data_IF_646159382800
#
_entry.id   IF_646159382800
#
_cell.length_a   1.000
_cell.length_b   1.000
_cell.length_c   1.000
_cell.angle_alpha   90.00
_cell.angle_beta   90.00
_cell.angle_gamma   90.00
#
_symmetry.space_group_name_H-M   'P 1'
#
loop_
_entity.id
_entity.type
_entity.pdbx_description
1 polymer ?
#
# COMPACT_ATOMS: atom_id res chain seq x y z
N UNK A 1 -38.11 -28.93 -8.86
CA UNK A 1 -37.84 -27.27 -7.74
C UNK A 1 -36.84 -27.40 -6.51
N UNK A 2 -36.59 -28.64 -6.11
CA UNK A 2 -35.41 -29.28 -4.95
C UNK A 2 -33.91 -28.82 -6.25
N UNK A 3 -33.78 -28.78 -6.80
CA UNK A 3 -32.54 -28.75 -8.00
C UNK A 3 -31.79 -27.66 -8.30
N UNK A 4 -33.07 -26.38 -8.35
CA UNK A 4 -32.47 -24.66 -8.14
C UNK A 4 -32.16 -24.23 -6.50
N UNK A 5 -32.51 -24.36 -5.83
CA UNK A 5 -32.17 -24.52 -4.48
C UNK A 5 -30.84 -25.04 -3.69
N UNK A 6 -30.33 -25.96 -4.52
CA UNK A 6 -29.40 -26.28 -4.59
C UNK A 6 -28.21 -25.48 -5.54
N UNK A 7 -28.30 -24.54 -6.18
CA UNK A 7 -27.60 -24.18 -7.69
C UNK A 7 -27.45 -22.23 -6.53
N UNK A 8 -28.48 -22.36 -5.25
CA UNK A 8 -28.69 -20.70 -5.33
C UNK A 8 -27.79 -21.10 -4.07
N UNK A 9 -27.70 -21.91 -3.66
CA UNK A 9 -26.23 -22.06 -2.10
C UNK A 9 -25.20 -22.46 -2.45
N UNK A 10 -24.69 -22.59 -3.88
CA UNK A 10 -23.25 -22.87 -3.96
C UNK A 10 -22.30 -21.97 -4.28
N UNK A 11 -23.43 -20.77 -4.67
CA UNK A 11 -22.75 -19.66 -5.73
C UNK A 11 -22.52 -18.26 -4.47
N UNK A 12 -23.02 -18.47 -2.78
CA UNK A 12 -22.79 -17.66 -1.40
C UNK A 12 -21.76 -17.42 -0.88
N UNK A 13 -20.75 -18.47 -1.35
CA UNK A 13 -19.56 -19.01 -0.75
C UNK A 13 -18.74 -18.80 -0.69
N UNK A 14 -18.31 -17.47 -2.30
CA UNK A 14 -16.95 -16.98 -2.85
C UNK A 14 -16.90 -15.46 -2.48
N UNK A 15 -16.95 -15.33 -1.03
CA UNK A 15 -16.90 -13.96 -0.27
C UNK A 15 -15.74 -13.82 -0.21
N UNK A 16 -14.85 -13.35 -0.96
CA UNK A 16 -13.25 -13.20 -0.87
C UNK A 16 -12.88 -12.98 0.31
N UNK A 17 -11.75 -13.87 1.06
CA UNK A 17 -11.32 -13.95 2.28
C UNK A 17 -10.41 -12.65 2.39
N UNK A 18 -10.58 -12.04 1.94
CA UNK A 18 -9.82 -10.52 1.25
C UNK A 18 -9.49 -9.12 2.68
N UNK A 19 -10.66 -9.72 3.43
CA UNK A 19 -11.37 -8.65 4.41
C UNK A 19 -10.41 -9.49 6.16
N UNK A 20 -9.50 -10.24 5.98
CA UNK A 20 -9.14 -11.29 6.89
C UNK A 20 -8.21 -10.38 7.78
N UNK A 21 -7.41 -10.04 6.93
CA UNK A 21 -5.67 -9.77 7.06
C UNK A 21 -5.41 -8.45 7.53
N UNK A 22 -6.58 -7.55 7.40
CA UNK A 22 -6.39 -5.96 8.03
C UNK A 22 -6.84 -6.45 9.54
N UNK A 23 -7.90 -7.19 9.82
CA UNK A 23 -8.47 -7.19 10.93
C UNK A 23 -6.84 -7.60 12.20
N UNK A 24 -6.93 -7.05 13.05
CA UNK A 24 -5.53 -7.65 14.08
C UNK A 24 -4.11 -7.34 13.67
N UNK A 25 -4.14 -6.54 12.68
CA UNK A 25 -2.58 -6.22 12.12
C UNK A 25 -2.58 -4.71 13.05
N UNK A 26 -1.76 -4.65 12.32
CA UNK A 26 -0.51 -3.24 12.65
C UNK A 26 -1.67 -2.07 11.80
N UNK A 27 -2.27 -2.50 10.61
CA UNK A 27 -2.82 -1.38 10.16
C UNK A 27 -4.25 -1.39 10.61
N UNK A 28 -4.86 -2.18 11.42
CA UNK A 28 -6.10 -2.25 11.92
C UNK A 28 -6.35 -1.45 13.13
N UNK A 29 -6.72 0.21 12.48
CA UNK A 29 -6.48 1.28 13.74
C UNK A 29 -8.26 1.54 14.11
N UNK A 30 -8.80 0.90 13.88
CA UNK A 30 -10.30 0.98 14.46
C UNK A 30 -10.03 0.58 16.15
N UNK A 31 -11.18 1.25 16.36
CA UNK A 31 -11.08 1.23 17.82
C UNK A 31 -10.96 0.03 19.07
N UNK A 32 -10.64 -0.52 19.86
CA UNK A 32 -10.14 -1.73 20.21
C UNK A 32 -9.38 -2.56 19.59
N UNK A 33 -8.82 -2.38 18.27
CA UNK A 33 -8.37 -3.62 17.81
C UNK A 33 -6.86 -4.25 18.28
N UNK A 34 -6.75 -5.76 18.76
CA UNK A 34 -5.54 -6.08 18.84
C UNK A 34 -3.86 -5.91 18.37
N UNK A 35 -4.53 -5.15 17.39
CA UNK A 35 -2.94 -5.63 16.61
C UNK A 35 -1.83 -4.48 16.93
N UNK A 36 -0.52 -4.30 17.29
CA UNK A 36 0.16 -3.57 17.75
C UNK A 36 0.70 -2.40 17.05
N UNK A 37 -0.31 -1.70 16.12
CA UNK A 37 0.01 -0.21 15.46
C UNK A 37 -1.17 0.77 16.38
N UNK A 38 -1.01 1.89 15.97
CA UNK A 38 -1.93 3.20 16.39
C UNK A 38 -3.63 2.64 16.41
N UNK A 39 -3.97 2.70 17.65
CA UNK A 39 -5.76 2.69 17.58
C UNK A 39 -6.05 4.36 17.77
N UNK A 40 -7.45 4.01 17.33
CA UNK A 40 -8.71 5.42 17.11
C UNK A 40 -9.05 4.90 18.35
N UNK A 41 -9.36 6.48 19.04
CA UNK A 41 -10.01 6.13 20.32
C UNK A 41 -11.79 5.95 19.98
N UNK A 42 -12.33 5.98 19.00
CA UNK A 42 -13.85 5.59 18.83
C UNK A 42 -14.33 5.39 17.62
N UNK A 43 -13.32 5.15 16.27
CA UNK A 43 -13.58 4.62 15.22
C UNK A 43 -13.82 3.30 15.18
N UNK A 44 -14.49 2.34 15.08
CA UNK A 44 -14.91 1.25 14.78
C UNK A 44 -14.76 0.56 13.58
N UNK A 45 -14.57 1.60 12.23
CA UNK A 45 -14.47 1.10 10.87
C UNK A 45 -13.51 1.00 10.68
N UNK A 46 -12.94 -0.19 10.04
CA UNK A 46 -11.45 -1.20 9.73
C UNK A 46 -10.98 -0.38 8.41
N UNK A 47 -12.03 -0.09 7.29
CA UNK A 47 -11.61 0.88 6.13
C UNK A 47 -11.87 2.04 5.91
N UNK A 48 -12.00 2.78 6.92
CA UNK A 48 -13.13 4.40 6.87
C UNK A 48 -10.97 4.97 6.85
N UNK A 49 -10.07 4.50 7.43
CA UNK A 49 -8.34 5.10 7.55
C UNK A 49 -8.44 5.34 6.20
N UNK A 50 -8.75 4.47 5.16
CA UNK A 50 -7.76 4.78 3.63
C UNK A 50 -9.08 4.92 2.86
N UNK A 51 -10.83 3.87 3.11
CA UNK A 51 -11.53 4.29 2.11
C UNK A 51 -12.90 5.09 2.35
N UNK A 52 -13.43 5.99 1.49
CA UNK A 52 -14.97 6.16 1.57
C UNK A 52 -15.73 5.73 0.52
N UNK A 53 -17.08 5.36 0.55
CA UNK A 53 -18.18 4.83 0.03
C UNK A 53 -18.57 5.99 -0.98
N UNK A 54 -18.13 7.09 -0.43
CA UNK A 54 -18.98 8.50 -1.23
C UNK A 54 -17.94 10.03 -0.76
N UNK A 55 -17.73 10.74 -1.68
CA UNK A 55 -16.54 11.77 -1.53
C UNK A 55 -15.06 11.39 -1.59
N UNK A 56 -15.15 10.70 -2.52
CA UNK A 56 -13.80 10.07 -2.35
C UNK A 56 -12.91 11.25 -3.24
N UNK A 57 -11.49 11.50 -2.71
CA UNK A 57 -10.53 12.76 -3.06
C UNK A 57 -10.08 12.22 -4.55
N UNK A 58 -10.22 10.48 -4.77
CA UNK A 58 -9.67 9.89 -5.68
C UNK A 58 -10.60 8.89 -6.10
N UNK A 59 -11.45 8.93 -7.27
CA UNK A 59 -12.41 7.62 -7.48
C UNK A 59 -11.81 6.32 -7.69
N UNK A 60 -10.95 5.69 -8.05
CA UNK A 60 -10.37 4.50 -8.07
C UNK A 60 -9.19 4.00 -7.79
N UNK A 61 -8.63 3.82 -6.62
CA UNK A 61 -9.71 3.35 -5.55
C UNK A 61 -10.66 4.24 -4.96
N UNK A 62 -11.97 4.75 -4.39
CA UNK A 62 -11.99 5.52 -3.78
C UNK A 62 -11.37 5.82 -2.45
N UNK A 63 -10.31 6.98 -2.11
CA UNK A 63 -9.71 7.22 -1.09
C UNK A 63 -10.17 8.02 -0.29
N UNK A 64 -10.15 7.68 1.13
CA UNK A 64 -10.89 8.91 1.97
C UNK A 64 -10.03 9.81 2.61
N UNK A 65 -8.31 9.97 2.19
CA UNK A 65 -7.46 10.90 2.34
C UNK A 65 -7.08 11.74 0.93
N UNK A 66 -6.29 12.96 1.10
CA UNK A 66 -5.62 13.63 0.38
C UNK A 66 -4.58 12.59 -0.07
N UNK A 67 -3.86 12.79 -1.39
CA UNK A 67 -2.18 12.53 -1.62
C UNK A 67 -1.59 13.88 -0.37
N UNK A 68 -0.98 12.95 0.52
CA UNK A 68 -0.27 13.39 1.56
C UNK A 68 1.20 14.31 0.94
N UNK A 69 1.88 15.03 1.33
CA UNK A 69 2.52 16.30 1.09
C UNK A 69 2.31 16.79 -0.26
N UNK A 70 2.65 17.67 -0.77
CA UNK A 70 2.99 17.96 -2.35
C UNK A 70 4.33 16.74 -3.00
N UNK A 71 3.73 16.25 -3.81
CA UNK A 71 4.35 15.40 -4.83
C UNK A 71 5.82 15.97 -4.73
N UNK A 72 6.17 17.13 -4.67
CA UNK A 72 7.47 18.34 -4.58
C UNK A 72 8.13 18.31 -3.43
N UNK A 73 7.90 17.02 -2.65
CA UNK A 73 8.47 17.34 -0.96
C UNK A 73 9.42 16.55 -1.03
N UNK A 74 9.51 15.00 -1.55
CA UNK A 74 10.07 14.35 -0.80
C UNK A 74 11.55 14.29 -1.89
N UNK A 75 12.52 14.26 -1.48
CA UNK A 75 14.11 13.56 -2.09
C UNK A 75 13.81 12.33 -2.32
N UNK A 76 14.15 11.67 -3.27
CA UNK A 76 13.65 10.73 -4.37
C UNK A 76 15.23 10.30 -4.77
N UNK A 77 15.38 8.82 -4.23
CA UNK A 77 16.39 8.15 -4.98
C UNK A 77 16.97 8.59 -6.63
N UNK A 78 17.84 9.15 -6.79
CA UNK A 78 18.27 9.68 -8.03
C UNK A 78 19.33 8.75 -8.64
N UNK A 79 20.37 8.21 -7.65
CA UNK A 79 21.00 7.29 -8.11
C UNK A 79 21.82 6.34 -7.08
N UNK A 80 22.23 5.04 -7.45
CA UNK A 80 23.33 4.48 -6.61
C UNK A 80 24.74 4.12 -7.23
N UNK A 81 25.80 4.19 -6.49
CA UNK A 81 27.35 2.80 -6.51
C UNK A 81 26.94 1.80 -6.57
N UNK A 82 25.54 1.03 -6.27
CA UNK A 82 25.30 -0.04 -6.04
C UNK A 82 24.18 -0.55 -7.29
N UNK A 83 23.35 0.21 -7.61
CA UNK A 83 22.57 0.32 -8.27
C UNK A 83 23.00 0.92 -9.26
N UNK A 84 24.19 0.77 -10.30
CA UNK A 84 24.52 1.78 -10.94
C UNK A 84 23.45 1.97 -12.35
N UNK A 85 22.27 1.55 -12.74
CA UNK A 85 21.60 0.74 -14.02
C UNK A 85 20.20 2.03 -13.65
N UNK A 86 20.39 2.68 -12.88
CA UNK A 86 19.06 3.31 -12.66
C UNK A 86 18.58 4.76 -13.49
N UNK A 87 19.98 4.81 -14.55
CA UNK A 87 20.17 6.14 -15.54
C UNK A 87 18.83 6.42 -16.31
N UNK A 88 17.98 7.18 -16.18
CA UNK A 88 16.71 7.55 -17.09
C UNK A 88 15.99 7.30 -16.66
N UNK A 89 15.33 7.31 -15.58
CA UNK A 89 13.55 7.41 -14.84
C UNK A 89 14.08 8.41 -14.00
N UNK A 90 13.64 9.59 -14.12
CA UNK A 90 13.33 10.62 -13.31
C UNK A 90 11.99 9.64 -12.40
N UNK A 91 11.92 9.65 -11.29
CA UNK A 91 11.82 9.65 -9.88
C UNK A 91 10.99 10.93 -9.60
N UNK A 92 9.49 10.49 -9.52
CA UNK A 92 8.38 12.04 -9.40
C UNK A 92 7.49 11.18 -8.57
N UNK A 93 7.08 11.78 -7.21
CA UNK A 93 5.65 11.57 -6.75
C UNK A 93 4.95 12.31 -7.46
N UNK A 94 3.73 12.67 -7.79
CA UNK A 94 2.51 13.19 -8.19
C UNK A 94 1.52 12.50 -8.00
N UNK A 95 0.23 13.79 -8.27
CA UNK A 95 -0.91 13.32 -7.67
C UNK A 95 -1.97 11.45 -8.07
N UNK A 96 -0.95 11.27 -9.33
CA UNK A 96 -1.41 9.83 -9.53
C UNK A 96 -0.59 8.62 -8.60
N UNK A 97 0.00 8.99 -7.96
CA UNK A 97 1.44 7.98 -7.16
C UNK A 97 0.26 7.40 -6.06
N UNK A 98 0.47 6.25 -5.72
CA UNK A 98 -0.19 5.55 -4.92
C UNK A 98 0.38 5.95 -3.52
N UNK A 99 1.99 5.81 -3.80
CA UNK A 99 2.55 5.97 -2.42
C UNK A 99 2.72 7.12 -1.27
N UNK A 100 2.00 8.62 -1.99
CA UNK A 100 1.64 9.42 -1.47
C UNK A 100 0.58 9.53 -0.65
N UNK A 101 -0.17 8.62 -0.73
CA UNK A 101 -1.02 8.19 0.39
C UNK A 101 -0.80 7.13 1.17
N UNK A 102 0.10 5.95 1.25
CA UNK A 102 0.63 5.59 2.49
C UNK A 102 1.85 6.71 2.97
N UNK A 103 2.37 7.28 2.37
CA UNK A 103 3.15 8.30 3.40
C UNK A 103 2.34 9.50 3.76
N UNK A 104 1.61 9.75 4.14
CA UNK A 104 0.39 10.30 5.02
C UNK A 104 0.77 9.65 6.37
N UNK A 105 0.75 8.38 6.41
CA UNK A 105 0.83 7.56 7.73
C UNK A 105 2.37 7.43 7.93
N UNK A 106 3.39 7.31 6.54
CA UNK A 106 4.90 6.62 6.95
C UNK A 106 5.76 7.90 7.32
N UNK A 107 5.65 8.97 6.51
CA UNK A 107 6.50 9.71 6.19
C UNK A 107 7.18 10.67 8.01
N UNK A 108 6.93 10.02 8.98
CA UNK A 108 6.88 10.36 10.37
C UNK A 108 6.47 12.08 10.69
N UNK A 109 5.29 12.61 9.68
CA UNK A 109 4.63 13.75 9.82
C UNK A 109 3.30 12.96 11.10
N UNK A 110 3.12 13.32 12.36
CA UNK A 110 1.71 12.80 13.45
C UNK A 110 0.52 13.97 13.02
N UNK A 111 0.93 14.92 12.16
CA UNK A 111 -0.10 16.03 11.88
C UNK A 111 -1.31 15.39 10.95
N UNK A 112 -1.10 14.63 10.16
CA UNK A 112 -1.47 14.07 9.02
C UNK A 112 -2.13 12.25 9.53
N UNK A 113 -1.60 11.99 10.72
CA UNK A 113 -2.24 10.47 11.25
C UNK A 113 -3.33 11.15 11.48
N UNK A 114 -4.57 9.78 10.70
CA UNK A 114 -6.11 10.25 11.22
C UNK A 114 -6.73 10.92 10.06
N UNK A 115 -5.66 12.01 9.72
CA UNK A 115 -6.80 12.63 8.56
C UNK A 115 -7.65 11.96 7.88
N UNK A 116 -8.63 12.33 7.88
CA UNK A 116 -9.62 11.67 6.73
C UNK A 116 -10.38 12.84 5.72
N UNK A 117 -10.95 12.56 4.47
CA UNK A 117 -11.96 13.75 3.94
C UNK A 117 -13.47 13.54 4.42
N UNK A 118 -14.02 12.19 4.26
CA UNK A 118 -15.01 11.98 4.87
C UNK A 118 -14.52 11.53 6.21
N UNK A 119 -15.54 12.30 7.01
CA UNK A 119 -15.50 11.41 8.68
C UNK A 119 -16.70 10.84 9.12
N UNK A 120 -17.66 10.39 8.02
CA UNK A 120 -19.29 9.59 8.49
C UNK A 120 -19.11 8.91 9.25
N UNK A 121 -19.39 8.48 10.50
CA UNK A 121 -19.72 7.33 11.35
C UNK A 121 -19.63 8.40 12.83
N UNK A 122 -20.34 8.76 13.61
CA UNK A 122 -20.44 9.47 14.74
C UNK A 122 -20.61 10.84 14.37
N UNK A 123 -21.75 11.45 14.62
CA UNK A 123 -21.92 12.73 13.92
C UNK A 123 -20.91 12.99 15.48
N UNK A 124 -20.02 14.48 14.91
CA UNK A 124 -19.88 15.60 15.97
C UNK A 124 -18.63 15.18 16.63
N UNK A 125 -17.29 13.88 16.55
CA UNK A 125 -16.50 14.13 16.80
C UNK A 125 -14.95 14.41 15.49
N UNK A 126 -14.60 15.67 15.80
CA UNK A 126 -13.42 15.75 15.31
C UNK A 126 -12.46 14.60 15.26
N UNK A 127 -12.35 14.27 14.37
CA UNK A 127 -10.73 13.22 14.48
C UNK A 127 -10.10 14.20 14.82
N UNK A 128 -9.83 15.73 15.83
CA UNK A 128 -8.83 16.37 16.33
C UNK A 128 -7.60 16.25 15.20
N UNK A 129 -7.13 16.98 14.93
CA UNK A 129 -5.43 16.75 14.41
C UNK A 129 -4.81 16.31 15.62
N UNK A 130 -3.93 15.07 15.36
CA UNK A 130 -3.79 13.85 16.08
C UNK A 130 -5.15 13.33 17.01
N UNK A 131 -5.58 12.85 16.76
CA UNK A 131 -6.47 11.82 17.54
C UNK A 131 -5.20 11.05 17.86
N UNK A 132 -5.08 11.24 19.40
CA UNK A 132 -3.80 10.70 20.27
C UNK A 132 -3.83 9.27 20.36
N UNK A 133 -3.17 8.77 19.65
CA UNK A 133 -2.95 7.22 19.24
C UNK A 133 -2.20 6.54 20.09
N UNK A 134 -2.91 5.91 20.93
CA UNK A 134 -2.80 4.96 21.92
C UNK A 134 -2.54 3.58 21.55
N UNK A 135 -0.89 3.00 21.88
CA UNK A 135 -0.84 2.03 22.03
C UNK A 135 0.30 1.94 20.11
N UNK A 136 1.34 2.08 20.24
CA UNK A 136 2.70 2.07 19.33
C UNK A 136 3.28 3.39 19.35
N UNK A 137 4.40 3.42 18.78
CA UNK A 137 5.13 4.27 18.86
C UNK A 137 5.10 4.47 17.23
N UNK A 138 4.04 5.83 17.09
CA UNK A 138 3.82 6.61 15.41
C UNK A 138 5.32 6.83 15.12
N UNK A 139 6.30 6.78 15.72
CA UNK A 139 7.22 8.40 15.76
C UNK A 139 9.16 7.29 15.92
N UNK A 140 8.86 5.96 16.39
CA UNK A 140 10.41 5.41 16.25
C UNK A 140 10.50 4.56 14.97
N UNK A 141 11.47 4.62 14.44
CA UNK A 141 12.49 3.82 13.77
C UNK A 141 11.76 3.23 12.63
N UNK A 142 10.82 1.96 12.86
CA UNK A 142 10.36 1.09 11.61
C UNK A 142 9.22 1.49 11.05
N UNK A 143 8.27 2.64 11.59
CA UNK A 143 7.10 3.19 10.86
C UNK A 143 7.69 4.74 9.88
N UNK A 144 8.76 4.64 10.37
CA UNK A 144 8.93 6.23 9.74
C UNK A 144 9.63 5.67 8.63
N UNK A 145 9.08 6.02 7.14
CA UNK A 145 10.13 6.52 5.80
C UNK A 145 9.43 7.51 5.55
N UNK A 146 10.53 8.12 4.53
CA UNK A 146 10.30 9.19 4.48
C UNK A 146 10.72 10.22 5.00
N UNK A 147 10.91 10.13 6.36
CA UNK A 147 11.39 11.21 7.38
C UNK A 147 12.08 12.50 7.33
N UNK A 148 11.40 13.89 7.00
CA UNK A 148 12.08 15.02 6.82
C UNK A 148 11.80 15.30 5.55
N UNK A 149 11.51 14.43 4.54
CA UNK A 149 11.03 13.85 3.37
C UNK A 149 12.12 13.92 2.81
N UNK A 150 12.79 12.80 3.03
CA UNK A 150 13.81 12.30 2.61
C UNK A 150 13.46 10.34 2.69
N UNK A 151 13.54 9.79 1.30
CA UNK A 151 13.20 8.83 0.34
C UNK A 151 14.66 8.34 0.02
N UNK A 152 15.55 8.49 0.31
CA UNK A 152 16.87 8.41 -0.63
C UNK A 152 17.65 7.16 0.35
N UNK A 153 16.89 6.59 1.21
CA UNK A 153 17.51 5.39 1.95
C UNK A 153 16.57 4.29 1.92
N UNK A 154 15.31 4.48 1.32
CA UNK A 154 14.20 3.51 0.56
C UNK A 154 14.01 3.08 -0.45
N UNK A 155 13.98 1.87 -0.54
CA UNK A 155 13.72 1.21 -2.13
C UNK A 155 13.45 2.52 -3.18
N UNK A 156 13.64 2.45 -4.14
CA UNK A 156 13.28 3.93 -5.51
C UNK A 156 11.45 3.40 -5.67
N UNK A 157 11.52 4.45 -5.76
CA UNK A 157 9.41 4.35 -6.34
C UNK A 157 9.46 5.67 -6.67
N UNK A 158 8.06 5.63 -7.55
CA UNK A 158 7.18 6.77 -8.21
C UNK A 158 8.24 7.21 -9.49
N UNK A 159 8.89 5.72 -10.15
CA UNK A 159 9.51 5.79 -11.21
C UNK A 159 9.04 4.74 -12.20
N UNK A 160 8.93 4.56 -13.55
CA UNK A 160 8.12 3.79 -14.60
C UNK A 160 9.38 2.62 -14.66
N UNK A 161 8.57 1.53 -14.08
CA UNK A 161 9.11 0.35 -13.83
C UNK A 161 9.52 -0.13 -15.94
N UNK A 162 11.05 -0.63 -16.19
CA UNK A 162 11.49 -0.60 -17.47
C UNK A 162 10.95 -1.58 -18.04
N UNK A 163 10.48 -1.70 -19.53
CA UNK A 163 9.83 -3.06 -20.09
C UNK A 163 10.95 -3.27 -20.47
N UNK A 164 11.82 -3.18 -20.90
CA UNK A 164 13.74 -3.55 -21.86
C UNK A 164 14.43 -3.05 -20.63
N UNK A 165 15.49 -3.72 -20.34
CA UNK A 165 16.91 -3.41 -19.09
C UNK A 165 17.85 -4.21 -20.57
N UNK A 166 18.73 -3.09 -20.59
CA UNK A 166 19.66 -3.48 -21.56
C UNK A 166 20.91 -3.69 -21.03
N UNK A 167 20.58 -3.76 -19.82
CA UNK A 167 21.72 -4.93 -18.51
C UNK A 167 21.51 -6.05 -18.07
N UNK A 168 20.51 -6.60 -18.30
CA UNK A 168 20.08 -8.22 -18.37
C UNK A 168 19.80 -8.47 -16.63
N UNK A 169 19.84 -7.49 -15.77
CA UNK A 169 19.88 -7.36 -14.55
C UNK A 169 18.36 -7.41 -13.87
N UNK A 170 17.31 -7.18 -14.72
CA UNK A 170 16.06 -6.79 -14.67
C UNK A 170 15.12 -7.62 -15.59
N UNK A 171 13.77 -8.54 -14.49
CA UNK A 171 12.36 -9.01 -15.74
C UNK A 171 12.29 -8.19 -16.29
N UNK A 172 11.19 -8.20 -17.09
CA UNK A 172 10.25 -7.26 -17.65
C UNK A 172 9.26 -7.57 -17.02
N UNK A 173 8.27 -6.12 -17.25
CA UNK A 173 7.10 -6.28 -16.29
C UNK A 173 6.08 -7.45 -16.81
N UNK A 174 5.81 -8.06 -17.36
CA UNK A 174 5.52 -8.99 -17.86
C UNK A 174 5.90 -10.12 -16.73
N UNK A 175 7.24 -10.42 -16.49
CA UNK A 175 7.85 -11.48 -16.29
C UNK A 175 7.78 -11.46 -14.86
N UNK A 176 8.08 -10.37 -14.04
CA UNK A 176 7.85 -10.45 -12.87
C UNK A 176 6.24 -10.16 -12.41
N UNK A 177 5.04 -9.84 -12.68
CA UNK A 177 4.10 -9.78 -12.82
C UNK A 177 3.81 -11.33 -12.55
N UNK A 178 4.19 -12.72 -13.34
CA UNK A 178 3.74 -14.15 -13.33
C UNK A 178 4.86 -14.41 -12.18
N UNK A 179 6.07 -13.84 -11.48
CA UNK A 179 7.11 -14.61 -10.65
C UNK A 179 6.04 -13.93 -9.07
N UNK A 180 5.40 -13.05 -9.31
CA UNK A 180 4.97 -12.57 -7.91
C UNK A 180 3.43 -13.16 -8.02
N UNK A 181 2.57 -13.66 -8.74
CA UNK A 181 1.44 -14.28 -8.85
C UNK A 181 2.12 -15.86 -8.72
N UNK A 182 3.35 -17.02 -9.05
CA UNK A 182 3.59 -17.61 -8.83
C UNK A 182 4.12 -18.25 -7.49
N UNK A 183 4.60 -17.06 -6.53
CA UNK A 183 5.18 -17.07 -5.44
C UNK A 183 3.40 -16.80 -4.31
N UNK A 184 2.74 -16.30 -4.57
CA UNK A 184 1.54 -15.98 -3.90
C UNK A 184 0.02 -16.91 -3.68
N UNK A 185 0.24 -18.17 -5.23
CA UNK A 185 -0.35 -18.80 -4.90
C UNK A 185 -2.10 -18.60 -5.51
N UNK A 186 -2.09 -17.38 -5.71
CA UNK A 186 -3.56 -16.63 -6.15
C UNK A 186 -3.87 -15.45 -6.69
N UNK A 187 -5.25 -15.45 -7.56
CA UNK A 187 -6.59 -14.85 -7.59
C UNK A 187 -6.25 -13.42 -8.54
N UNK A 188 -6.87 -13.00 -9.43
CA UNK A 188 -6.80 -11.70 -10.33
C UNK A 188 -6.23 -10.47 -9.87
N UNK A 189 -7.07 -10.52 -8.82
CA UNK A 189 -7.03 -8.57 -7.84
C UNK A 189 -5.78 -8.42 -7.19
N UNK A 190 -5.04 -9.71 -6.82
CA UNK A 190 -3.46 -9.89 -6.73
C UNK A 190 -2.21 -9.34 -7.53
N UNK A 191 -2.51 -9.36 -9.35
CA UNK A 191 -2.22 -9.16 -9.71
C UNK A 191 -1.51 -7.87 -10.53
N UNK A 192 -1.69 -6.87 -9.95
CA UNK A 192 -1.00 -5.29 -10.32
C UNK A 192 -0.17 -5.03 -9.12
N UNK A 193 1.06 -5.22 -9.81
CA UNK A 193 2.09 -5.05 -9.13
C UNK A 193 2.33 -3.55 -9.57
N UNK A 194 2.29 -2.87 -11.04
CA UNK A 194 2.47 -1.58 -11.42
C UNK A 194 1.57 -0.78 -11.53
N UNK A 195 1.67 0.61 -11.36
CA UNK A 195 0.88 1.33 -10.97
C UNK A 195 0.81 2.35 -12.46
N UNK A 196 -0.64 3.21 -12.17
CA UNK A 196 -0.83 4.17 -13.45
C UNK A 196 -1.08 3.32 -14.81
N UNK A 197 -1.71 3.45 -15.87
CA UNK A 197 -2.59 2.82 -16.87
C UNK A 197 -1.61 3.09 -18.05
N UNK A 198 -0.40 3.50 -18.14
CA UNK A 198 0.66 4.27 -19.29
C UNK A 198 1.99 3.68 -18.62
N UNK A 199 2.07 4.00 -17.30
CA UNK A 199 3.64 4.31 -16.84
C UNK A 199 4.23 3.26 -15.97
N UNK A 200 3.80 2.25 -16.46
CA UNK A 200 4.30 0.70 -14.84
C UNK A 200 5.04 1.27 -13.80
N UNK A 201 4.54 2.69 -12.86
CA UNK A 201 5.19 2.93 -12.29
C UNK A 201 5.57 1.42 -10.53
N UNK A 202 6.29 2.13 -10.49
CA UNK A 202 6.63 0.81 -9.29
C UNK A 202 6.60 2.04 -7.94
N UNK A 203 6.04 1.65 -7.27
CA UNK A 203 4.83 2.14 -6.16
C UNK A 203 5.22 1.51 -4.90
N UNK A 204 5.08 2.35 -3.71
CA UNK A 204 4.80 1.29 -2.28
C UNK A 204 4.07 -0.36 -2.21
N UNK A 205 2.84 0.04 -3.35
CA UNK A 205 2.02 -1.09 -3.30
C UNK A 205 2.53 -2.11 -4.44
N UNK A 206 3.41 -1.49 -5.16
CA UNK A 206 4.30 -3.05 -5.92
C UNK A 206 4.94 -4.06 -5.13
N UNK A 207 5.33 -3.57 -3.67
CA UNK A 207 5.84 -4.63 -2.80
C UNK A 207 4.80 -4.84 -2.14
N UNK A 208 3.68 -3.81 -1.60
CA UNK A 208 2.78 -4.03 -0.15
C UNK A 208 1.57 -4.50 -1.15
N UNK A 209 0.62 -5.11 -0.46
CA UNK A 209 -0.71 -5.57 -0.28
C UNK A 209 -1.33 -5.43 0.55
N UNK A 210 -1.89 -4.15 1.16
CA UNK A 210 -2.48 -3.55 2.59
C UNK A 210 -3.60 -4.84 2.98
N UNK A 211 -4.33 -5.31 1.73
CA UNK A 211 -5.40 -6.18 1.90
C UNK A 211 -4.50 -7.46 2.48
N UNK A 212 -3.65 -8.20 2.29
CA UNK A 212 -3.42 -9.57 2.67
C UNK A 212 -1.78 -9.08 3.33
N UNK A 213 -2.29 -10.05 4.58
CA UNK A 213 -0.69 -9.78 5.37
C UNK A 213 -0.53 -11.21 5.53
N UNK A 214 -0.64 -12.19 4.68
CA UNK A 214 -0.46 -13.50 4.82
C UNK A 214 1.34 -13.84 4.78
N UNK A 215 2.14 -12.83 3.93
CA UNK A 215 3.41 -12.85 4.11
C UNK A 215 4.11 -12.58 5.53
N UNK A 216 3.09 -11.44 6.05
CA UNK A 216 4.09 -10.41 6.91
C UNK A 216 4.42 -9.20 6.45
N UNK A 217 4.36 -8.04 6.90
CA UNK A 217 4.45 -6.82 6.85
C UNK A 217 3.93 -6.60 5.25
N UNK A 218 2.72 -6.86 4.88
CA UNK A 218 1.97 -6.75 3.41
C UNK A 218 2.94 -7.56 2.55
N UNK A 219 3.56 -8.40 2.71
CA UNK A 219 4.20 -8.02 1.30
C UNK A 219 3.42 -9.13 0.51
N UNK A 220 3.58 -8.89 -1.11
CA UNK A 220 2.89 -9.15 -2.20
C UNK A 220 3.16 -10.93 -2.10
N UNK A 221 4.54 -11.46 -1.98
CA UNK A 221 5.13 -12.59 -1.88
C UNK A 221 6.35 -12.16 -0.58
N UNK A 222 6.77 -13.93 -0.18
CA UNK A 222 7.58 -14.34 0.71
C UNK A 222 8.86 -13.13 0.15
N UNK A 223 9.88 -12.99 1.09
CA UNK A 223 10.87 -12.41 0.89
C UNK A 223 11.95 -13.93 1.51
N UNK A 224 11.37 -15.06 1.64
CA UNK A 224 11.93 -15.47 2.11
C UNK A 224 13.25 -16.09 0.64
N UNK A 225 14.73 -16.50 0.61
CA UNK A 225 16.25 -16.52 0.17
C UNK A 225 15.78 -15.64 -1.02
N UNK A 226 15.23 -14.15 -0.71
CA UNK A 226 15.12 -13.28 -1.98
C UNK A 226 13.73 -12.70 -2.75
N UNK A 227 13.07 -13.90 -2.35
CA UNK A 227 12.00 -14.42 -3.38
C UNK A 227 11.23 -13.10 -4.00
N UNK A 228 11.30 -12.18 -3.38
CA UNK A 228 10.77 -11.30 -3.44
C UNK A 228 11.39 -10.35 -4.37
N UNK A 229 12.71 -9.90 -4.06
CA UNK A 229 13.90 -9.23 -5.15
C UNK A 229 13.47 -10.17 -6.24
N UNK A 230 13.82 -11.44 -6.53
CA UNK A 230 14.11 -11.98 -7.57
C UNK A 230 12.47 -11.85 -8.63
N UNK A 231 11.46 -11.59 -7.94
CA UNK A 231 10.53 -11.43 -8.89
C UNK A 231 11.15 -10.51 -10.34
N UNK A 232 11.86 -9.05 -9.58
CA UNK A 232 12.11 -8.28 -10.68
C UNK A 232 13.52 -7.89 -10.84
N UNK A 233 14.82 -8.48 -10.18
CA UNK A 233 15.69 -8.77 -10.78
C UNK A 233 16.40 -10.05 -11.01
N UNK A 234 17.28 -10.05 -11.93
CA UNK A 234 17.98 -11.38 -12.25
C UNK A 234 19.39 -11.21 -11.40
N UNK A 235 19.69 -12.60 -10.91
CA UNK A 235 20.61 -12.75 -10.49
C UNK A 235 22.08 -12.38 -10.93
#
# INVERSE_FOLDING_TARGET
MKKILAAVALVTLCSSVSYATIVGSKHDLSFGAAGGGPKAEAQTQVCIFCHTPHNAVQAVPLWNRNAGAAASTYKLYTSSASLSHAKGTSSSLDATSISLFCLNCHDATVAQLGSRVNKQGAAGTAMAAAAVWTGGDATTGALNIGAGGDLTNDHPIGFAYPETDATNRLESAAQALVKVKANKGAAPESAAIFFGPQSNRMECASCHLVHDNSNGSFLRTTNAASALCTSCHRK
#
